data_IF_571899846838
#
_entry.id   IF_571899846838
#
_cell.length_a   1.000
_cell.length_b   1.000
_cell.length_c   1.000
_cell.angle_alpha   90.00
_cell.angle_beta   90.00
_cell.angle_gamma   90.00
#
_symmetry.space_group_name_H-M   'P 1'
#
loop_
_entity.id
_entity.type
_entity.pdbx_description
1 polymer ?
#
# COMPACT_ATOMS: atom_id res chain seq x y z
N UNK A 1 39.04 16.09 46.57
CA UNK A 1 38.68 16.25 45.18
C UNK A 1 37.54 15.68 44.31
N UNK A 2 36.72 16.05 43.83
CA UNK A 2 35.84 15.94 43.15
C UNK A 2 36.09 15.80 42.15
N UNK A 3 36.71 14.56 41.41
CA UNK A 3 36.79 14.70 39.86
C UNK A 3 35.57 14.28 39.00
N UNK A 4 35.74 15.52 37.88
CA UNK A 4 34.34 16.24 36.91
C UNK A 4 34.18 14.70 36.00
N UNK A 5 32.88 14.40 36.34
CA UNK A 5 32.27 13.43 35.09
C UNK A 5 31.53 14.32 34.35
N UNK A 6 32.50 14.90 33.37
CA UNK A 6 31.92 15.41 32.21
C UNK A 6 32.95 14.92 30.80
N UNK A 7 31.72 14.26 30.22
CA UNK A 7 31.98 13.85 28.93
C UNK A 7 31.37 12.61 27.92
N UNK A 8 30.57 11.94 28.46
CA UNK A 8 30.51 11.00 28.37
C UNK A 8 28.31 10.87 27.76
N UNK A 9 28.11 11.56 28.06
CA UNK A 9 26.04 12.47 27.35
C UNK A 9 25.93 12.51 26.62
N UNK A 10 26.80 12.99 25.85
CA UNK A 10 26.45 14.26 24.33
C UNK A 10 26.66 13.33 22.89
N UNK A 11 27.21 12.37 22.92
CA UNK A 11 27.36 11.47 21.36
C UNK A 11 26.70 10.55 21.28
N UNK A 12 25.36 10.17 21.99
CA UNK A 12 24.48 9.09 21.63
C UNK A 12 23.43 9.32 21.53
N UNK A 13 23.11 10.78 21.26
CA UNK A 13 21.41 11.36 21.06
C UNK A 13 22.00 12.10 19.89
N UNK A 14 22.37 11.87 19.23
CA UNK A 14 23.09 12.88 17.38
C UNK A 14 22.35 11.83 15.88
N UNK A 15 21.96 10.55 16.40
CA UNK A 15 21.37 10.02 15.31
C UNK A 15 20.12 8.89 15.85
N UNK A 16 19.13 9.55 16.45
CA UNK A 16 18.19 9.33 16.62
C UNK A 16 16.90 10.06 15.49
N UNK A 17 17.08 9.28 13.93
CA UNK A 17 16.08 9.84 13.38
C UNK A 17 15.00 9.58 13.94
N UNK A 18 13.71 10.05 14.27
CA UNK A 18 12.21 10.18 14.77
C UNK A 18 11.54 9.91 13.41
N UNK A 19 11.79 9.11 13.32
CA UNK A 19 10.14 7.80 12.20
C UNK A 19 9.22 7.56 13.38
N UNK A 20 7.79 8.90 12.78
CA UNK A 20 6.80 9.02 13.15
C UNK A 20 6.12 7.62 12.32
N UNK A 21 6.42 7.15 11.91
CA UNK A 21 5.85 5.70 11.15
C UNK A 21 6.05 4.72 11.68
N UNK A 22 6.84 4.19 12.42
CA UNK A 22 7.40 3.44 13.68
C UNK A 22 6.48 3.40 14.54
N UNK A 23 6.03 2.50 14.85
CA UNK A 23 5.17 1.87 16.08
C UNK A 23 3.83 2.61 15.78
N UNK A 24 3.02 2.50 16.60
CA UNK A 24 1.14 3.47 16.80
C UNK A 24 0.39 1.85 17.04
N UNK A 25 -0.87 2.50 17.64
CA UNK A 25 -1.17 2.15 18.09
C UNK A 25 -2.34 0.76 17.47
N UNK A 26 -2.40 0.58 16.60
CA UNK A 26 -2.69 -0.28 15.21
C UNK A 26 -1.66 -1.34 14.90
N UNK A 27 -0.35 -0.86 14.97
CA UNK A 27 0.47 -1.35 14.58
C UNK A 27 1.46 -2.46 16.09
N UNK A 28 1.23 -1.78 17.07
CA UNK A 28 1.42 -2.63 18.52
C UNK A 28 3.13 -2.39 18.79
N UNK A 29 3.57 -1.19 18.27
CA UNK A 29 4.72 -0.81 18.73
C UNK A 29 6.22 -1.49 17.23
N UNK A 30 7.19 -1.24 17.73
CA UNK A 30 8.57 -1.86 16.52
C UNK A 30 8.93 -2.93 17.07
N UNK A 31 9.16 -3.90 16.23
CA UNK A 31 9.73 -5.38 15.78
C UNK A 31 10.85 -5.31 15.59
N UNK A 32 11.71 -5.30 16.62
CA UNK A 32 13.68 -5.59 16.64
C UNK A 32 13.97 -6.91 15.67
N UNK A 33 14.70 -6.43 14.92
CA UNK A 33 15.10 -7.56 13.44
C UNK A 33 14.07 -8.16 12.49
N UNK A 34 12.78 -6.83 12.20
CA UNK A 34 12.43 -7.29 11.26
C UNK A 34 11.95 -6.12 10.74
N UNK A 35 12.13 -6.81 8.83
CA UNK A 35 12.42 -5.32 7.87
C UNK A 35 11.65 -5.48 6.69
N UNK A 36 11.13 -4.34 5.88
CA UNK A 36 10.83 -4.54 4.49
C UNK A 36 12.09 -4.85 3.53
N UNK A 37 12.08 -5.66 2.74
CA UNK A 37 13.29 -5.84 1.85
C UNK A 37 13.15 -5.58 0.76
N UNK A 38 12.03 -5.72 0.13
CA UNK A 38 11.80 -4.91 -1.06
C UNK A 38 9.93 -4.55 -1.50
N UNK A 39 9.75 -3.43 -2.09
CA UNK A 39 8.59 -3.29 -2.31
C UNK A 39 8.37 -3.01 -3.81
N UNK A 40 7.63 -3.23 -4.66
CA UNK A 40 7.27 -3.38 -5.75
C UNK A 40 5.63 -2.84 -6.11
N UNK A 41 5.81 -1.76 -7.18
CA UNK A 41 3.79 -1.43 -7.17
C UNK A 41 4.10 -1.67 -8.94
N UNK A 42 2.88 -2.74 -9.36
CA UNK A 42 2.62 -2.52 -10.77
C UNK A 42 1.42 -1.99 -10.80
N UNK A 43 1.23 -0.56 -11.96
CA UNK A 43 -0.49 -0.46 -11.76
C UNK A 43 -0.34 -0.17 -13.13
N UNK A 44 -1.44 -0.49 -13.48
CA UNK A 44 -2.37 -0.50 -14.39
C UNK A 44 -4.15 0.41 -13.92
N UNK A 45 -3.69 1.64 -15.56
CA UNK A 45 -4.82 2.74 -15.09
C UNK A 45 -5.55 3.04 -16.34
N UNK A 46 -6.68 2.88 -16.59
CA UNK A 46 -7.58 3.76 -17.39
C UNK A 46 -8.27 5.03 -17.13
N UNK A 47 -7.92 6.10 -17.50
CA UNK A 47 -8.43 7.58 -17.18
C UNK A 47 -9.60 7.47 -17.65
N UNK A 48 -9.95 7.30 -19.17
CA UNK A 48 -11.16 7.18 -19.81
C UNK A 48 -12.25 6.32 -18.57
N UNK A 49 -12.39 5.31 -18.14
CA UNK A 49 -13.36 4.35 -17.05
C UNK A 49 -13.09 4.98 -16.10
N UNK A 50 -12.38 5.78 -15.48
CA UNK A 50 -11.56 6.21 -14.17
C UNK A 50 -11.51 5.60 -13.35
N UNK A 51 -10.60 4.66 -13.63
CA UNK A 51 -10.01 3.50 -12.45
C UNK A 51 -8.72 3.45 -12.78
N UNK A 52 -8.30 2.60 -11.51
CA UNK A 52 -6.22 1.95 -11.30
C UNK A 52 -6.77 1.13 -10.43
N UNK A 53 -5.61 -0.11 -10.99
CA UNK A 53 -5.52 -1.04 -10.19
C UNK A 53 -3.89 -0.94 -9.62
N UNK A 54 -3.86 -1.48 -8.43
CA UNK A 54 -2.11 -1.66 -8.35
C UNK A 54 -2.02 -2.97 -7.80
N UNK A 55 -0.80 -3.30 -7.71
CA UNK A 55 -0.25 -4.49 -7.66
C UNK A 55 0.63 -4.55 -6.48
N UNK A 56 0.65 -4.33 -5.29
CA UNK A 56 1.71 -4.14 -4.33
C UNK A 56 2.39 -5.26 -3.57
N UNK A 57 3.36 -5.37 -3.92
CA UNK A 57 4.74 -6.65 -3.49
C UNK A 57 5.23 -6.33 -2.52
N UNK A 58 5.70 -6.81 -1.32
CA UNK A 58 5.97 -6.43 -0.44
C UNK A 58 6.79 -7.45 -0.07
N UNK A 59 8.40 -7.75 0.39
CA UNK A 59 9.06 -9.24 1.02
C UNK A 59 9.49 -8.69 2.16
N UNK A 60 8.78 -9.11 3.53
CA UNK A 60 9.87 -9.27 4.21
C UNK A 60 10.63 -10.21 5.06
N UNK A 61 11.74 -9.41 5.49
CA UNK A 61 12.83 -10.24 6.17
C UNK A 61 12.86 -10.06 7.94
N UNK A 62 13.07 -11.52 8.40
CA UNK A 62 13.21 -11.79 10.04
C UNK A 62 14.85 -12.01 10.22
N UNK A 63 15.73 -11.23 10.54
CA UNK A 63 16.85 -11.67 11.16
C UNK A 63 17.44 -12.00 12.15
N UNK A 64 16.02 -12.08 12.96
CA UNK A 64 15.94 -12.77 14.74
C UNK A 64 16.81 -14.20 14.92
N UNK A 65 17.17 -14.38 15.47
CA UNK A 65 17.87 -15.93 15.72
C UNK A 65 16.93 -17.04 16.15
N UNK A 66 16.14 -16.84 16.51
CA UNK A 66 15.17 -17.99 16.79
C UNK A 66 14.05 -17.62 16.97
N UNK A 67 13.30 -16.79 16.76
CA UNK A 67 11.55 -15.78 17.30
C UNK A 67 11.10 -15.70 15.46
N UNK A 68 10.22 -16.70 14.85
CA UNK A 68 8.85 -16.38 14.48
C UNK A 68 8.89 -14.73 14.53
N UNK A 69 8.10 -13.68 13.31
CA UNK A 69 7.95 -12.45 14.11
C UNK A 69 6.48 -12.23 13.00
N UNK A 70 5.74 -11.14 13.02
CA UNK A 70 4.61 -10.97 12.34
C UNK A 70 4.57 -9.40 12.32
N UNK A 71 4.78 -9.29 10.55
CA UNK A 71 4.85 -7.82 10.16
C UNK A 71 3.49 -7.56 10.05
N UNK A 72 3.56 -5.83 10.54
CA UNK A 72 1.95 -5.14 10.95
C UNK A 72 2.49 -4.27 10.27
N UNK A 73 0.83 -3.77 9.08
CA UNK A 73 1.11 -2.22 8.49
C UNK A 73 -0.49 -1.78 8.74
N UNK A 74 -0.30 -0.33 8.58
CA UNK A 74 -1.58 0.77 8.68
C UNK A 74 -0.98 0.92 7.12
N UNK A 75 -1.94 0.61 5.97
CA UNK A 75 -1.93 0.92 4.96
C UNK A 75 -3.52 2.29 4.50
N UNK A 76 -2.80 3.14 4.32
CA UNK A 76 -3.79 4.17 3.53
C UNK A 76 -3.95 4.01 2.07
N UNK A 77 -5.47 3.71 1.96
CA UNK A 77 -5.54 3.18 0.14
C UNK A 77 -5.81 4.45 -0.24
N UNK A 78 -5.71 4.75 -1.54
CA UNK A 78 -6.47 5.88 -2.71
C UNK A 78 -7.71 5.94 -2.30
N UNK A 79 -8.48 7.41 -2.11
CA UNK A 79 -9.67 7.90 -1.79
C UNK A 79 -10.81 6.71 -2.52
N UNK A 80 -11.53 6.06 -1.89
CA UNK A 80 -12.21 5.06 -2.10
C UNK A 80 -12.07 4.07 -2.66
N UNK A 81 -10.98 3.58 -2.32
CA UNK A 81 -9.87 2.32 -2.79
C UNK A 81 -10.40 1.43 -2.01
N UNK A 82 -10.71 0.31 -2.13
CA UNK A 82 -10.52 -1.49 -1.94
C UNK A 82 -9.29 -2.29 -2.11
N UNK A 83 -9.01 -3.47 -1.31
CA UNK A 83 -8.37 -4.42 -1.41
C UNK A 83 -9.24 -5.34 -2.44
N UNK A 84 -8.76 -5.44 -3.29
CA UNK A 84 -9.64 -6.41 -4.27
C UNK A 84 -9.03 -7.72 -4.36
N UNK A 85 -7.69 -8.08 -4.35
CA UNK A 85 -6.98 -8.92 -4.29
C UNK A 85 -5.86 -9.00 -2.85
N UNK A 86 -5.54 -10.53 -2.53
CA UNK A 86 -4.81 -10.63 -1.46
C UNK A 86 -3.61 -12.08 -1.91
N UNK A 87 -2.51 -11.64 -1.95
CA UNK A 87 -2.01 -13.22 -2.24
C UNK A 87 -0.44 -13.24 -1.64
N UNK A 88 -0.22 -14.74 -1.22
CA UNK A 88 0.36 -15.14 0.00
C UNK A 88 1.46 -15.71 -0.62
N UNK A 89 2.62 -15.81 -0.53
CA UNK A 89 3.89 -17.15 -1.29
C UNK A 89 3.93 -18.31 0.02
N UNK A 90 3.57 -19.10 -0.47
CA UNK A 90 3.82 -20.51 1.08
C UNK A 90 4.72 -21.48 0.13
N UNK A 91 5.99 -21.90 0.60
CA UNK A 91 6.80 -22.30 0.00
C UNK A 91 7.54 -22.22 -1.14
N UNK A 92 6.98 -20.59 -1.86
CA UNK A 92 7.29 -20.35 -3.23
C UNK A 92 6.08 -20.98 -4.04
N UNK A 93 5.21 -20.86 -3.66
CA UNK A 93 3.63 -21.22 -4.07
C UNK A 93 2.96 -19.81 -4.22
N UNK A 94 2.04 -19.55 -4.80
CA UNK A 94 1.10 -18.45 -4.78
C UNK A 94 -0.69 -19.26 -4.14
N UNK A 95 -0.54 -18.49 -3.36
CA UNK A 95 -2.12 -18.63 -2.90
C UNK A 95 -3.02 -17.76 -2.49
N UNK A 96 -3.78 -17.57 -3.37
CA UNK A 96 -4.93 -16.61 -2.85
C UNK A 96 -5.61 -16.48 -1.88
N UNK A 97 -5.89 -15.66 -1.21
CA UNK A 97 -6.70 -15.47 0.17
C UNK A 97 -8.16 -15.32 0.40
N UNK A 98 -9.22 -16.12 0.65
CA UNK A 98 -10.33 -15.70 1.09
C UNK A 98 -10.83 -14.46 1.18
N UNK A 99 -12.06 -13.78 0.31
CA UNK A 99 -12.50 -12.47 1.13
C UNK A 99 -13.86 -12.99 1.67
N UNK A 100 -14.09 -12.74 3.39
CA UNK A 100 -15.45 -12.44 3.87
C UNK A 100 -15.55 -11.44 4.85
N UNK A 101 -16.55 -11.31 5.69
CA UNK A 101 -16.90 -10.61 6.39
C UNK A 101 -16.10 -10.26 7.69
N UNK A 102 -16.02 -9.31 8.05
CA UNK A 102 -14.67 -8.59 9.49
C UNK A 102 -14.65 -9.71 10.46
N UNK A 103 -16.07 -10.47 10.77
CA UNK A 103 -16.10 -11.13 12.16
C UNK A 103 -15.71 -12.51 11.66
N UNK A 104 -15.84 -12.96 10.18
CA UNK A 104 -15.99 -14.30 9.67
C UNK A 104 -14.10 -14.65 9.34
N UNK A 105 -13.81 -13.56 9.18
CA UNK A 105 -12.23 -13.36 8.27
C UNK A 105 -11.45 -13.57 10.17
N UNK A 106 -11.55 -12.69 10.94
CA UNK A 106 -11.13 -12.95 12.60
C UNK A 106 -10.94 -14.14 12.68
N UNK A 107 -12.42 -14.39 13.03
CA UNK A 107 -12.24 -16.09 13.76
C UNK A 107 -11.94 -16.99 12.76
N UNK A 108 -11.84 -17.11 11.34
CA UNK A 108 -11.14 -17.91 10.91
C UNK A 108 -9.67 -17.39 10.94
N UNK A 109 -9.08 -16.62 11.32
CA UNK A 109 -7.44 -16.15 11.44
C UNK A 109 -6.92 -16.87 12.88
N UNK A 110 -8.17 -16.60 13.94
CA UNK A 110 -7.61 -17.41 14.75
C UNK A 110 -7.64 -18.65 15.20
N UNK A 111 -8.62 -19.53 14.91
CA UNK A 111 -8.72 -20.81 14.15
C UNK A 111 -7.27 -21.74 13.31
N UNK A 112 -7.15 -20.11 12.44
CA UNK A 112 -6.03 -21.45 11.63
C UNK A 112 -4.68 -20.91 12.08
N UNK A 113 -4.58 -19.93 12.81
CA UNK A 113 -3.21 -19.19 13.13
C UNK A 113 -3.27 -20.10 14.63
N UNK A 114 -4.30 -20.37 15.33
CA UNK A 114 -3.79 -21.30 16.40
C UNK A 114 -3.69 -22.89 16.63
N UNK A 115 -4.88 -23.23 15.56
CA UNK A 115 -4.97 -24.94 15.63
C UNK A 115 -4.10 -25.53 14.97
N UNK A 116 -3.91 -24.62 13.70
CA UNK A 116 -3.13 -25.32 12.04
C UNK A 116 -1.71 -24.86 12.04
N UNK A 117 -0.76 -23.87 12.99
CA UNK A 117 0.12 -23.67 12.79
C UNK A 117 0.64 -22.91 11.69
N UNK A 118 -0.26 -22.51 10.27
CA UNK A 118 -0.14 -22.24 9.32
C UNK A 118 -0.33 -20.56 8.73
N UNK A 119 0.18 -20.57 8.02
CA UNK A 119 0.66 -18.91 7.54
C UNK A 119 -0.31 -17.92 6.77
N UNK A 120 -1.55 -17.26 7.85
CA UNK A 120 -2.31 -16.16 7.34
C UNK A 120 -1.56 -14.93 6.98
N UNK A 121 -2.16 -13.95 6.12
CA UNK A 121 -1.93 -13.20 6.02
C UNK A 121 -3.01 -12.10 6.31
N UNK A 122 -3.43 -11.23 6.81
CA UNK A 122 -4.80 -10.69 7.26
C UNK A 122 -4.70 -9.57 6.98
N UNK A 123 -5.97 -8.75 6.01
CA UNK A 123 -6.24 -7.53 5.80
C UNK A 123 -7.43 -7.17 6.40
N UNK A 124 -7.84 -6.21 6.82
CA UNK A 124 -9.05 -5.70 7.62
C UNK A 124 -9.28 -3.95 7.74
N UNK A 125 -10.10 -3.18 7.12
CA UNK A 125 -10.65 -2.12 7.42
C UNK A 125 -10.08 -1.84 8.89
N UNK A 126 -9.31 -0.86 8.66
CA UNK A 126 -9.06 0.39 10.06
C UNK A 126 -9.40 1.29 10.38
N UNK A 127 -10.23 2.00 9.00
CA UNK A 127 -10.61 3.35 8.99
C UNK A 127 -11.44 3.95 7.73
N UNK A 128 -11.91 5.11 7.30
CA UNK A 128 -12.06 5.15 5.90
C UNK A 128 -10.55 5.34 4.98
N UNK A 129 -11.04 4.30 4.22
CA UNK A 129 -9.61 4.15 2.85
C UNK A 129 -8.24 3.61 3.43
N UNK A 130 -8.93 3.10 4.53
CA UNK A 130 -7.58 2.30 5.70
C UNK A 130 -7.35 0.67 5.91
N UNK A 131 -6.38 0.23 5.73
CA UNK A 131 -6.42 -1.15 6.37
C UNK A 131 -5.64 -1.32 7.17
N UNK A 132 -5.38 -2.91 7.85
CA UNK A 132 -4.49 -3.15 8.39
C UNK A 132 -4.26 -4.18 8.14
N UNK A 133 -2.69 -4.67 7.36
CA UNK A 133 -2.51 -5.80 7.04
C UNK A 133 -1.32 -6.08 8.19
N UNK A 134 -1.57 -7.52 8.34
CA UNK A 134 -0.45 -8.34 9.66
C UNK A 134 -0.41 -9.81 8.43
N UNK A 135 0.62 -9.83 8.57
CA UNK A 135 1.39 -10.93 8.55
C UNK A 135 2.53 -12.18 8.77
N UNK A 136 2.14 -13.24 8.82
CA UNK A 136 2.48 -14.06 10.15
C UNK A 136 2.57 -15.43 9.64
N UNK A 137 3.94 -16.55 9.57
CA UNK A 137 4.81 -16.01 10.39
C UNK A 137 5.82 -15.35 9.16
N UNK A 138 6.64 -14.84 9.67
CA UNK A 138 7.91 -14.59 9.28
C UNK A 138 9.21 -15.01 9.50
N UNK A 139 9.88 -16.08 8.84
CA UNK A 139 10.83 -17.26 9.47
C UNK A 139 12.01 -16.75 10.14
N UNK A 140 12.70 -16.36 11.14
CA UNK A 140 14.00 -16.36 11.81
C UNK A 140 15.21 -16.70 10.96
N UNK A 141 15.91 -16.12 11.42
CA UNK A 141 17.52 -16.56 10.55
C UNK A 141 17.59 -15.94 9.24
N UNK A 142 17.19 -14.73 9.08
CA UNK A 142 17.22 -14.13 7.51
C UNK A 142 15.83 -14.77 6.76
N UNK A 143 14.90 -15.03 7.17
CA UNK A 143 13.81 -16.17 6.69
C UNK A 143 13.02 -14.80 6.14
N UNK A 144 12.48 -15.09 4.65
CA UNK A 144 11.81 -13.73 4.47
C UNK A 144 10.23 -14.46 3.91
N UNK A 145 9.52 -13.78 3.88
CA UNK A 145 7.68 -13.44 3.60
C UNK A 145 6.99 -12.53 2.57
N UNK A 146 6.65 -13.24 1.98
CA UNK A 146 5.83 -12.30 0.24
C UNK A 146 4.27 -12.03 0.21
N UNK A 147 3.79 -11.09 -0.12
CA UNK A 147 2.59 -11.18 -0.05
C UNK A 147 2.76 -10.07 -1.25
N UNK A 148 1.20 -10.34 -1.83
CA UNK A 148 0.67 -9.06 -2.27
C UNK A 148 -0.60 -8.56 -2.43
N UNK A 149 -0.59 -7.25 -2.36
CA UNK A 149 -1.92 -6.52 -2.32
C UNK A 149 -2.36 -6.08 -3.49
N UNK A 150 -3.70 -6.55 -4.21
CA UNK A 150 -4.14 -5.80 -5.06
C UNK A 150 -5.08 -4.80 -4.81
N UNK A 151 -4.94 -3.73 -5.04
CA UNK A 151 -5.90 -2.48 -4.58
C UNK A 151 -6.40 -1.79 -5.98
N UNK A 152 -7.67 -1.72 -6.10
CA UNK A 152 -8.62 -1.02 -7.12
C UNK A 152 -9.23 0.14 -6.39
N UNK A 153 -9.00 1.11 -7.37
CA UNK A 153 -9.34 2.31 -6.52
C UNK A 153 -10.18 3.77 -7.75
N UNK A 154 -10.92 4.26 -7.53
CA UNK A 154 -11.26 5.39 -8.68
C UNK A 154 -10.27 6.20 -8.64
N UNK A 155 -10.37 7.10 -9.94
CA UNK A 155 -9.41 8.13 -10.45
C UNK A 155 -10.09 9.32 -9.73
N UNK A 156 -9.31 10.44 -9.18
CA UNK A 156 -9.32 11.74 -8.72
C UNK A 156 -9.87 12.81 -9.92
N UNK A 157 -11.16 12.88 -10.05
CA UNK A 157 -11.37 14.13 -11.15
C UNK A 157 -10.66 15.36 -10.99
N UNK A 158 -9.59 15.85 -12.07
CA UNK A 158 -9.13 17.26 -11.65
C UNK A 158 -9.74 17.98 -12.41
N UNK A 159 -10.95 17.97 -13.59
CA UNK A 159 -11.54 18.78 -14.67
C UNK A 159 -11.81 17.66 -15.39
N UNK A 160 -12.32 18.24 -16.80
CA UNK A 160 -13.49 17.35 -17.92
C UNK A 160 -12.53 16.78 -18.59
N UNK A 161 -11.11 17.08 -18.52
CA UNK A 161 -9.68 16.12 -19.35
C UNK A 161 -9.05 15.80 -18.73
N UNK A 162 -8.64 16.06 -17.42
CA UNK A 162 -7.61 15.13 -16.14
C UNK A 162 -8.23 14.32 -14.85
N UNK A 163 -7.68 13.74 -14.97
CA UNK A 163 -7.92 12.59 -13.59
C UNK A 163 -6.58 12.50 -12.92
N UNK A 164 -6.31 12.39 -11.63
CA UNK A 164 -5.15 11.90 -11.02
C UNK A 164 -5.43 10.68 -10.38
N UNK A 165 -4.33 9.93 -10.54
CA UNK A 165 -4.36 8.75 -10.00
C UNK A 165 -3.20 8.70 -8.25
N UNK A 166 -4.03 8.07 -7.27
CA UNK A 166 -3.58 8.90 -5.48
C UNK A 166 -2.47 7.44 -5.60
N UNK A 167 -1.30 6.89 -4.76
CA UNK A 167 -0.36 6.16 -4.56
C UNK A 167 -1.14 5.59 -3.09
N UNK A 168 -1.31 4.52 -3.01
CA UNK A 168 -1.35 3.61 -1.95
C UNK A 168 -0.36 3.66 -0.80
N UNK A 169 0.07 4.19 0.60
CA UNK A 169 1.40 4.48 1.27
C UNK A 169 0.90 3.62 3.07
N UNK A 170 2.48 3.26 3.21
CA UNK A 170 2.13 2.68 5.01
C UNK A 170 1.97 3.93 5.54
N UNK A 171 1.42 3.90 6.44
CA UNK A 171 1.30 5.14 7.70
C UNK A 171 1.84 5.02 8.91
N UNK A 172 1.81 3.59 8.91
CA UNK A 172 2.19 3.31 10.18
C UNK A 172 3.05 1.88 10.14
N UNK A 173 3.67 1.21 10.86
CA UNK A 173 4.58 0.06 10.60
C UNK A 173 4.99 -0.46 11.87
N UNK A 174 5.23 -1.62 12.32
CA UNK A 174 5.67 -2.18 13.27
C UNK A 174 7.57 -2.90 13.02
N UNK A 175 7.80 -2.65 12.25
CA UNK A 175 9.27 -3.32 11.08
C UNK A 175 10.25 -2.19 10.55
N UNK A 176 11.30 -1.75 10.40
CA UNK A 176 12.04 -1.07 10.00
C UNK A 176 12.09 -1.39 8.33
N UNK A 177 12.42 -0.24 7.08
CA UNK A 177 12.69 -0.43 6.29
C UNK A 177 14.31 -0.95 6.16
N UNK A 178 14.29 -1.60 5.09
CA UNK A 178 15.79 -2.17 4.74
C UNK A 178 16.49 -0.72 4.51
N UNK A 179 18.21 -0.17 4.49
CA UNK A 179 18.67 0.62 4.23
C UNK A 179 18.52 1.10 2.83
N UNK A 180 18.57 0.36 2.01
CA UNK A 180 18.92 0.74 0.51
C UNK A 180 17.27 0.52 -0.19
N UNK A 181 15.92 0.10 0.66
CA UNK A 181 14.85 0.40 0.11
C UNK A 181 14.34 1.19 -0.74
N UNK A 182 13.98 1.11 -2.08
CA UNK A 182 12.96 1.86 -2.44
C UNK A 182 11.80 1.01 -3.21
N UNK A 183 10.88 2.11 -3.41
CA UNK A 183 9.67 1.14 -3.89
C UNK A 183 10.06 1.29 -5.78
N UNK A 184 10.39 0.31 -5.89
CA UNK A 184 10.18 -0.39 -8.06
C UNK A 184 8.87 0.64 -8.22
N UNK A 185 8.38 1.02 -9.29
CA UNK A 185 7.10 1.53 -9.81
C UNK A 185 7.38 0.92 -11.43
N UNK A 186 6.22 0.08 -12.12
CA UNK A 186 5.95 -0.35 -13.04
C UNK A 186 4.14 0.50 -13.15
N UNK A 187 4.13 1.47 -14.40
CA UNK A 187 2.83 2.55 -14.52
C UNK A 187 2.67 1.90 -15.74
N UNK A 188 1.36 1.70 -16.57
CA UNK A 188 0.65 1.14 -18.09
C UNK A 188 -0.45 1.85 -17.87
N UNK A 189 -1.07 2.61 -18.80
CA UNK A 189 -2.27 3.34 -19.21
C UNK A 189 -2.38 3.73 -20.63
N UNK A 190 -3.68 3.32 -21.06
CA UNK A 190 -3.73 3.23 -22.46
C UNK A 190 -4.01 5.20 -22.86
N UNK A 191 -4.20 6.21 -21.77
CA UNK A 191 -4.14 7.24 -21.94
C UNK A 191 -2.90 7.66 -21.60
N UNK A 192 -2.70 9.20 -22.43
CA UNK A 192 -1.26 9.70 -21.84
C UNK A 192 -1.20 10.37 -20.05
N UNK A 193 0.08 9.81 -19.95
CA UNK A 193 0.42 10.16 -18.34
C UNK A 193 1.18 11.57 -18.69
N UNK A 194 0.58 12.80 -17.33
CA UNK A 194 0.57 14.24 -17.97
C UNK A 194 1.54 14.38 -16.52
N UNK A 195 2.96 14.93 -16.84
CA UNK A 195 4.05 15.77 -15.58
C UNK A 195 3.91 14.39 -14.36
N UNK A 196 4.50 13.66 -15.07
CA UNK A 196 5.49 12.35 -13.89
C UNK A 196 6.34 13.14 -12.68
N UNK A 197 6.14 13.02 -11.82
CA UNK A 197 7.04 14.17 -10.52
C UNK A 197 8.50 13.68 -11.24
N UNK A 198 8.91 14.94 -11.31
CA UNK A 198 10.80 14.77 -12.00
C UNK A 198 11.35 14.15 -10.75
N UNK A 199 10.84 14.47 -9.47
CA UNK A 199 12.07 14.01 -8.33
C UNK A 199 12.17 11.95 -9.02
N UNK A 200 11.09 11.79 -9.16
CA UNK A 200 11.42 10.34 -8.89
C UNK A 200 12.21 9.14 -10.73
N UNK A 201 12.54 10.34 -11.11
CA UNK A 201 13.93 9.80 -12.55
C UNK A 201 12.67 8.89 -12.99
N UNK A 202 11.69 8.79 -13.77
CA UNK A 202 10.87 8.29 -14.71
C UNK A 202 12.06 8.06 -15.78
N UNK A 203 11.40 6.78 -16.03
CA UNK A 203 12.39 6.59 -17.18
C UNK A 203 10.77 5.81 -18.08
N UNK A 204 10.57 6.23 -19.33
CA UNK A 204 9.71 5.35 -20.30
C UNK A 204 10.05 4.13 -21.30
N UNK A 205 9.71 3.04 -20.89
CA UNK A 205 9.98 1.81 -21.36
C UNK A 205 8.92 1.72 -22.55
N UNK A 206 7.62 2.73 -22.95
CA UNK A 206 7.09 2.24 -24.32
C UNK A 206 6.36 3.46 -24.16
N UNK A 207 5.29 3.60 -25.34
CA UNK A 207 4.35 4.46 -25.45
C UNK A 207 3.65 5.55 -24.47
N UNK A 208 3.42 4.31 -23.09
CA UNK A 208 2.18 3.93 -22.52
C UNK A 208 2.74 3.89 -21.29
N UNK A 209 4.02 3.38 -20.88
CA UNK A 209 4.55 2.78 -20.03
C UNK A 209 5.37 3.73 -19.40
N UNK A 210 5.30 3.82 -18.01
CA UNK A 210 6.76 4.48 -16.96
C UNK A 210 7.10 3.65 -15.98
N UNK A 211 8.91 3.63 -15.92
CA UNK A 211 8.87 2.87 -14.34
C UNK A 211 9.63 3.92 -13.75
N UNK A 212 9.55 4.20 -12.28
CA UNK A 212 10.58 4.90 -11.23
C UNK A 212 11.17 3.92 -10.24
N UNK A 213 11.86 4.92 -9.87
CA UNK A 213 12.15 4.19 -8.50
C UNK A 213 11.84 5.49 -7.18
N UNK A 214 11.19 4.99 -6.25
CA UNK A 214 10.92 5.99 -5.40
C UNK A 214 11.10 6.03 -4.12
N UNK A 215 11.66 7.18 -3.26
CA UNK A 215 11.69 6.88 -1.95
C UNK A 215 10.99 6.33 -0.95
N UNK A 216 11.32 5.43 -0.52
CA UNK A 216 10.78 5.03 0.92
C UNK A 216 9.79 5.81 2.05
N UNK A 217 10.65 6.91 2.45
CA UNK A 217 10.45 8.85 2.75
C UNK A 217 9.55 9.48 2.41
N UNK A 218 8.12 9.38 2.26
CA UNK A 218 7.76 10.13 1.99
C UNK A 218 6.93 11.52 2.97
N UNK A 219 7.55 12.44 3.09
CA UNK A 219 6.86 13.49 4.20
C UNK A 219 5.46 13.72 4.20
N UNK A 220 4.68 14.15 4.78
CA UNK A 220 3.12 13.50 4.83
C UNK A 220 2.33 15.05 4.12
N UNK A 221 3.47 15.67 3.46
CA UNK A 221 2.92 16.51 2.75
C UNK A 221 3.10 16.69 0.82
N UNK A 222 3.87 15.26 0.74
CA UNK A 222 4.31 15.24 -0.85
C UNK A 222 3.98 13.86 -1.23
N UNK A 223 3.04 13.42 -1.38
CA UNK A 223 2.55 12.48 -2.21
C UNK A 223 2.24 13.41 -3.53
N UNK A 224 3.34 12.85 -4.87
CA UNK A 224 2.88 13.40 -6.03
C UNK A 224 1.86 12.64 -6.73
N UNK A 225 0.50 13.37 -6.97
CA UNK A 225 -0.33 12.63 -7.96
C UNK A 225 0.42 12.41 -8.96
N UNK A 226 -0.16 11.24 -9.77
CA UNK A 226 0.17 11.08 -11.43
C UNK A 226 -1.06 11.47 -11.97
N UNK A 227 -0.73 12.42 -13.13
CA UNK A 227 -1.48 12.69 -13.39
C UNK A 227 -2.03 12.12 -15.23
N UNK A 228 -3.12 12.21 -15.43
CA UNK A 228 -3.42 11.35 -17.12
C UNK A 228 -4.56 12.10 -17.36
N UNK A 229 -4.19 11.95 -18.61
CA UNK A 229 -5.42 12.19 -19.66
C UNK A 229 -6.00 11.87 -20.15
N UNK A 230 -7.78 12.23 -20.01
CA UNK A 230 -8.74 11.55 -20.12
C UNK A 230 -9.88 11.67 -21.61
N UNK A 231 -10.25 11.32 -22.33
CA UNK A 231 -11.40 12.10 -23.32
C UNK A 231 -12.37 12.98 -22.65
N UNK A 232 -12.21 14.25 -23.31
CA UNK A 232 -13.18 15.14 -23.23
C UNK A 232 -14.85 14.50 -23.07
N UNK A 233 -15.15 13.33 -23.61
CA UNK A 233 -16.58 13.41 -23.73
C UNK A 233 -16.86 13.19 -22.06
N UNK A 234 -17.77 13.90 -21.78
CA UNK A 234 -18.33 13.37 -20.63
C UNK A 234 -19.42 12.65 -20.65
N UNK A 235 -19.18 11.23 -20.51
CA UNK A 235 -19.29 10.07 -19.71
C UNK A 235 -20.54 10.84 -18.57
N UNK A 236 -21.63 11.35 -18.79
CA UNK A 236 -22.85 10.97 -18.12
C UNK A 236 -22.11 10.08 -16.60
N UNK A 237 -22.19 10.50 -15.51
CA UNK A 237 -21.61 9.60 -14.55
C UNK A 237 -23.29 8.85 -14.36
N UNK A 238 -22.94 7.09 -14.74
CA UNK A 238 -24.31 6.37 -14.70
C UNK A 238 -24.70 6.05 -13.36
N UNK A 239 -25.91 6.53 -12.64
CA UNK A 239 -26.34 5.33 -11.17
C UNK A 239 -27.16 4.22 -12.03
N UNK A 240 -27.28 3.65 -10.65
CA UNK A 240 -27.98 2.34 -10.52
C UNK A 240 -29.09 3.29 -10.24
N UNK A 241 -30.72 3.31 -10.75
CA UNK A 241 -31.59 3.23 -9.93
C UNK A 241 -32.29 1.88 -9.38
N UNK A 242 -31.73 1.15 -8.05
CA UNK A 242 -31.95 0.03 -7.64
C UNK A 242 -33.35 -0.20 -7.03
N UNK A 243 -34.41 0.92 -6.82
CA UNK A 243 -35.69 0.96 -6.56
C UNK A 243 -36.75 0.71 -7.89
N UNK A 244 -36.10 0.76 -9.22
CA UNK A 244 -36.94 0.37 -10.27
C UNK A 244 -37.07 -1.25 -10.45
N UNK A 245 -38.02 -2.19 -10.77
CA UNK A 245 -38.03 -3.10 -11.00
C UNK A 245 -38.43 -3.51 -12.11
N UNK A 246 -37.27 -4.06 -13.62
CA UNK A 246 -35.55 -4.45 -13.09
C UNK A 246 -35.43 -3.19 -12.63
N UNK A 247 -34.10 -3.02 -11.60
CA UNK A 247 -32.88 -1.81 -12.13
C UNK A 247 -32.85 -1.59 -13.21
N UNK A 248 -32.76 -0.07 -12.97
CA UNK A 248 -32.75 0.51 -14.66
C UNK A 248 -31.16 1.37 -14.77
N UNK A 249 -30.55 1.49 -15.22
CA UNK A 249 -29.38 2.63 -15.57
C UNK A 249 -29.85 3.85 -15.88
N UNK A 250 -29.92 5.38 -15.04
CA UNK A 250 -29.91 6.59 -14.79
C UNK A 250 -28.50 7.17 -15.56
N UNK A 251 -29.12 8.48 -16.57
CA UNK A 251 -27.59 9.40 -17.34
C UNK A 251 -28.18 10.26 -16.57
N UNK A 252 -27.34 10.58 -15.57
CA UNK A 252 -27.08 11.99 -14.79
C UNK A 252 -26.76 12.65 -15.67
N UNK A 253 -26.97 13.78 -16.07
CA UNK A 253 -26.44 15.12 -16.73
C UNK A 253 -26.11 15.93 -15.45
N UNK A 254 -24.42 16.10 -15.76
CA UNK A 254 -24.35 17.43 -14.87
C UNK A 254 -24.70 18.35 -15.90
N UNK A 255 -25.52 19.48 -15.23
CA UNK A 255 -25.40 21.08 -15.41
C UNK A 255 -24.09 21.56 -15.02
N UNK A 256 -23.40 21.96 -15.90
CA UNK A 256 -22.40 23.02 -15.49
C UNK A 256 -22.88 24.40 -14.85
N UNK A 257 -22.66 24.46 -13.19
CA UNK A 257 -22.46 25.46 -12.54
C UNK A 257 -22.04 26.32 -12.66
#
# INVERSE_FOLDING_TARGET
PLGSLRGVGREVFQNFEWDPSIGGEAVAGHVSGLSLQSSRLDVTSNADDGWGYTEWILEFRNDHASRQREARAEIQLPPGGVVSRLTLWVYGEEREAAFAGRGEVRAAYQQVAVAQRRDPVLVTTSGPDRVLMQCFPVPPKGGTMKVRLGITAPLTPLGAQEVAYVWPRIVERNFAFAEALKHLVWLESPQKILNPPSAWGWTSTGTNSLTATIPVYWGPHAFPTLKLQRKSEATSPWSIDDRSTPPAAVRQTLSSV
#
